data_IF_892381850055
#
_entry.id   IF_892381850055
#
_cell.length_a   1.000
_cell.length_b   1.000
_cell.length_c   1.000
_cell.angle_alpha   90.00
_cell.angle_beta   90.00
_cell.angle_gamma   90.00
#
_symmetry.space_group_name_H-M   'P 1'
#
loop_
_entity.id
_entity.type
_entity.pdbx_description
1 polymer ?
#
# COMPACT_ATOMS: atom_id res chain seq x y z
N UNK A 1 26.65 4.87 -4.58
CA UNK A 1 25.90 5.33 -3.95
C UNK A 1 25.28 4.30 -2.79
N UNK A 2 26.13 4.50 -1.28
CA UNK A 2 25.10 3.77 -0.74
C UNK A 2 23.73 3.82 -0.33
N UNK A 3 22.72 3.06 -0.21
CA UNK A 3 21.36 2.96 0.13
C UNK A 3 21.10 3.33 1.81
N UNK A 4 20.87 4.67 1.50
CA UNK A 4 20.60 5.43 3.19
C UNK A 4 19.14 5.19 3.70
N UNK A 5 18.61 5.44 4.80
CA UNK A 5 17.93 5.51 5.68
C UNK A 5 16.55 6.37 4.92
N UNK A 6 17.35 7.59 5.11
CA UNK A 6 16.96 8.89 4.79
C UNK A 6 16.14 8.70 3.02
N UNK A 7 16.81 7.69 2.12
CA UNK A 7 16.32 7.62 0.75
C UNK A 7 15.30 6.72 0.96
N UNK A 8 15.48 5.81 1.55
CA UNK A 8 14.14 4.70 2.12
C UNK A 8 13.06 5.93 2.56
N UNK A 9 12.77 6.52 3.30
CA UNK A 9 12.09 7.37 4.10
C UNK A 9 11.33 8.25 2.67
N UNK A 10 11.97 9.38 2.45
CA UNK A 10 12.17 9.95 1.25
C UNK A 10 10.99 9.44 0.42
N UNK A 11 11.18 7.97 -0.34
CA UNK A 11 10.71 6.96 -1.04
C UNK A 11 9.05 6.52 -0.52
N UNK A 12 9.15 6.34 0.60
CA UNK A 12 7.85 5.87 1.10
C UNK A 12 7.06 7.57 1.41
N UNK A 13 7.35 8.26 1.68
CA UNK A 13 6.87 9.74 2.04
C UNK A 13 6.16 10.38 0.78
N UNK A 14 6.80 9.83 -0.56
CA UNK A 14 6.67 9.83 -1.52
C UNK A 14 4.95 9.55 -2.34
N UNK A 15 4.93 8.05 -2.13
CA UNK A 15 4.12 7.22 -2.67
C UNK A 15 2.92 7.43 -1.75
N UNK A 16 2.88 7.64 -0.47
CA UNK A 16 2.22 8.00 0.29
C UNK A 16 1.25 9.22 -0.10
N UNK A 17 1.92 10.10 -0.72
CA UNK A 17 1.18 11.42 -0.91
C UNK A 17 0.40 10.53 -2.30
N UNK A 18 0.81 10.05 -2.87
CA UNK A 18 -0.31 9.79 -4.19
C UNK A 18 -0.99 8.89 -3.82
N UNK A 19 -0.95 7.85 -3.08
CA UNK A 19 -1.64 7.01 -2.52
C UNK A 19 -2.90 7.76 -1.77
N UNK A 20 -2.68 9.29 -0.46
CA UNK A 20 -3.67 10.21 -0.43
C UNK A 20 -4.65 10.50 -1.36
N UNK A 21 -3.90 10.99 -2.25
CA UNK A 21 -4.81 11.74 -3.45
C UNK A 21 -5.64 10.54 -4.27
N UNK A 22 -5.15 9.55 -4.80
CA UNK A 22 -6.13 8.16 -4.86
C UNK A 22 -7.52 7.62 -3.68
N UNK A 23 -6.73 7.97 -2.76
CA UNK A 23 -8.03 7.51 -1.38
C UNK A 23 -9.11 8.67 -1.75
N UNK A 24 -8.61 10.32 -2.07
CA UNK A 24 -9.40 11.52 -1.81
C UNK A 24 -10.96 11.28 -3.71
N UNK A 25 -9.94 10.67 -3.99
CA UNK A 25 -10.45 10.38 -5.95
C UNK A 25 -11.46 9.44 -5.38
N UNK A 26 -11.11 7.76 -4.38
CA UNK A 26 -12.15 7.06 -4.76
C UNK A 26 -13.32 7.16 -3.50
N UNK A 27 -13.35 8.29 -2.60
CA UNK A 27 -14.21 8.44 -1.90
C UNK A 27 -15.19 9.59 -2.65
N UNK A 28 -14.62 10.65 -3.68
CA UNK A 28 -15.63 10.78 -4.68
C UNK A 28 -16.15 10.11 -5.82
N UNK A 29 -15.42 9.23 -6.79
CA UNK A 29 -15.95 8.32 -7.10
C UNK A 29 -17.33 7.51 -6.74
N UNK A 30 -16.88 6.61 -5.44
CA UNK A 30 -17.88 6.06 -4.76
C UNK A 30 -19.04 6.21 -4.50
N UNK A 31 -19.44 7.80 -4.94
CA UNK A 31 -20.45 8.50 -4.26
C UNK A 31 -21.52 8.81 -5.61
N UNK A 32 -20.78 8.19 -6.66
CA UNK A 32 -21.53 8.23 -8.08
C UNK A 32 -22.39 7.08 -8.59
N UNK A 33 -22.35 5.99 -8.11
CA UNK A 33 -23.08 4.86 -8.49
C UNK A 33 -22.40 3.94 -7.73
N UNK A 34 -23.51 2.64 -7.15
CA UNK A 34 -23.01 0.68 -6.97
C UNK A 34 -22.03 0.30 -7.93
N UNK A 35 -22.14 0.78 -9.18
CA UNK A 35 -21.17 -0.01 -10.51
C UNK A 35 -20.13 1.17 -10.05
N UNK A 36 -19.63 2.07 -9.95
CA UNK A 36 -18.57 2.49 -10.06
C UNK A 36 -17.95 2.42 -8.69
N UNK A 37 -18.78 1.99 -7.33
CA UNK A 37 -18.14 1.24 -6.19
C UNK A 37 -17.45 -0.10 -6.24
N UNK A 38 -18.38 -0.70 -7.23
CA UNK A 38 -17.45 -2.03 -6.88
C UNK A 38 -16.19 -1.48 -8.19
N UNK A 39 -16.11 -0.94 -9.62
CA UNK A 39 -14.88 -0.82 -9.79
C UNK A 39 -14.08 -0.17 -8.78
N UNK A 40 -14.25 1.03 -7.94
CA UNK A 40 -13.03 1.41 -7.04
C UNK A 40 -12.41 0.42 -6.07
N UNK A 41 -13.35 -0.80 -5.72
CA UNK A 41 -12.91 -1.44 -4.52
C UNK A 41 -12.26 -2.41 -5.61
N UNK A 42 -12.11 -3.13 -6.91
CA UNK A 42 -11.24 -3.78 -7.49
C UNK A 42 -9.97 -3.84 -7.85
N UNK A 43 -10.14 -2.26 -7.71
CA UNK A 43 -8.70 -1.48 -7.78
C UNK A 43 -8.03 -1.29 -6.94
N UNK A 44 -8.54 -1.11 -5.62
CA UNK A 44 -8.05 -1.35 -4.89
C UNK A 44 -7.57 -3.23 -4.17
N UNK A 45 -8.37 -3.82 -4.33
CA UNK A 45 -7.97 -5.20 -3.87
C UNK A 45 -6.96 -5.82 -4.74
N UNK A 46 -6.59 -5.67 -6.50
CA UNK A 46 -5.51 -5.41 -7.12
C UNK A 46 -4.40 -4.76 -5.83
N UNK A 47 -4.25 -3.76 -6.14
CA UNK A 47 -3.17 -2.87 -5.28
C UNK A 47 -2.67 -3.87 -4.44
N UNK A 48 -3.56 -3.63 -3.18
CA UNK A 48 -3.17 -4.51 -2.35
C UNK A 48 -2.61 -5.93 -2.81
N UNK A 49 -3.62 -6.73 -3.64
CA UNK A 49 -2.92 -8.01 -3.77
C UNK A 49 -0.97 -7.77 -4.37
N UNK A 50 -1.14 -6.80 -5.17
CA UNK A 50 0.12 -7.52 -5.91
C UNK A 50 1.41 -6.29 -4.76
N UNK A 51 0.85 -5.64 -4.08
CA UNK A 51 2.00 -5.17 -2.75
C UNK A 51 2.26 -5.96 -1.77
N UNK A 52 1.14 -6.97 -1.36
CA UNK A 52 1.25 -7.42 -0.13
C UNK A 52 1.94 -8.95 -0.98
N UNK A 53 1.76 -9.48 -2.46
CA UNK A 53 2.50 -10.31 -3.28
C UNK A 53 3.80 -10.06 -3.04
N UNK A 54 4.59 -9.04 -3.79
CA UNK A 54 5.75 -8.42 -4.14
C UNK A 54 6.66 -8.28 -2.39
N UNK A 55 5.88 -8.08 -1.83
CA UNK A 55 6.77 -8.24 -0.19
C UNK A 55 7.13 -9.82 0.35
N UNK A 56 5.80 -10.40 0.35
CA UNK A 56 6.23 -11.91 0.21
C UNK A 56 7.49 -12.54 -0.68
N UNK A 57 7.13 -12.23 -1.99
CA UNK A 57 8.12 -12.39 -3.04
C UNK A 57 9.69 -12.29 -2.56
N UNK A 58 9.68 -10.92 -2.49
CA UNK A 58 11.12 -10.72 -1.89
C UNK A 58 11.55 -11.09 -0.53
N UNK A 59 10.19 -11.34 0.31
CA UNK A 59 10.65 -12.31 1.85
C UNK A 59 11.31 -13.59 1.72
N UNK A 60 10.75 -14.08 0.60
CA UNK A 60 11.53 -15.47 0.32
C UNK A 60 12.59 -15.40 -0.47
N UNK A 61 12.94 -14.51 -1.23
CA UNK A 61 14.04 -14.64 -2.28
C UNK A 61 15.31 -13.76 -1.52
N UNK A 62 14.92 -12.85 -0.60
CA UNK A 62 15.89 -12.56 0.78
C UNK A 62 16.35 -13.57 2.31
N UNK A 63 15.43 -14.36 1.70
CA UNK A 63 15.04 -15.25 3.16
C UNK A 63 15.33 -14.78 3.99
N UNK A 64 14.40 -13.30 4.21
CA UNK A 64 14.44 -12.39 5.86
C UNK A 64 12.53 -12.24 5.34
N UNK A 65 12.33 -12.10 6.49
CA UNK A 65 10.57 -12.01 6.88
C UNK A 65 10.53 -10.49 6.97
N UNK A 66 10.15 -9.71 5.57
CA UNK A 66 9.96 -8.27 5.73
C UNK A 66 8.58 -7.55 6.27
N UNK A 67 8.52 -8.25 7.02
CA UNK A 67 7.07 -8.11 8.29
C UNK A 67 7.15 -8.52 9.26
N UNK A 68 8.03 -9.11 9.38
CA UNK A 68 9.21 -9.20 11.18
C UNK A 68 9.18 -8.41 11.83
N UNK A 69 8.65 -7.97 12.96
CA UNK A 69 8.62 -6.91 13.73
C UNK A 69 7.59 -5.76 13.58
N UNK A 70 6.70 -5.60 12.61
CA UNK A 70 5.98 -5.03 12.22
C UNK A 70 4.63 -4.96 13.33
N UNK A 71 4.16 -4.16 14.01
CA UNK A 71 3.57 -4.30 14.95
C UNK A 71 1.93 -4.09 14.35
N UNK A 72 0.83 -4.88 14.15
CA UNK A 72 -0.40 -4.37 13.81
C UNK A 72 -1.27 -4.23 14.38
N UNK A 73 -0.76 -4.75 15.95
CA UNK A 73 -1.56 -3.73 17.13
C UNK A 73 -1.42 -2.42 17.03
N UNK A 74 -0.13 -1.67 16.70
CA UNK A 74 0.25 -0.39 16.79
C UNK A 74 -0.16 0.09 15.62
N UNK A 75 -0.57 -0.41 14.32
CA UNK A 75 -1.00 0.11 13.28
C UNK A 75 -3.03 0.57 13.26
N UNK A 76 -3.04 0.28 14.34
CA UNK A 76 -4.64 0.46 14.46
C UNK A 76 -5.21 0.52 13.40
N UNK A 77 -5.20 -0.72 12.86
CA UNK A 77 -6.04 -0.53 11.67
C UNK A 77 -7.63 -1.06 11.91
N UNK A 78 -8.07 -1.39 12.98
CA UNK A 78 -9.64 -1.29 13.45
C UNK A 78 -10.00 -0.52 14.47
#
# INVERSE_FOLDING_TARGET
MAITIEMLRQKITNANRELHEAIDMSIELRQHSPEIKGEVVTIWEEFLGQFFGYIKKRSKESKDNLLAGISWARLKLF
#
